data_IF_850178885861
#
_entry.id   IF_850178885861
#
_cell.length_a   1.000
_cell.length_b   1.000
_cell.length_c   1.000
_cell.angle_alpha   90.00
_cell.angle_beta   90.00
_cell.angle_gamma   90.00
#
_symmetry.space_group_name_H-M   'P 1'
#
loop_
_entity.id
_entity.type
_entity.pdbx_description
1 polymer ?
#
# COMPACT_ATOMS: atom_id res chain seq x y z
N UNK A 1 -0.59 3.47 14.28
CA UNK A 1 0.02 5.29 14.11
C UNK A 1 -1.16 5.92 13.65
N UNK A 2 -2.12 6.78 14.25
CA UNK A 2 -2.73 7.30 13.54
C UNK A 2 -2.80 8.35 12.48
N UNK A 3 -3.22 8.63 11.58
CA UNK A 3 -3.26 9.74 10.72
C UNK A 3 -4.41 10.67 9.84
N UNK A 4 -4.42 11.85 9.46
CA UNK A 4 -5.33 12.83 9.28
C UNK A 4 -5.51 13.38 10.12
N UNK A 5 -6.79 14.45 9.94
CA UNK A 5 -6.64 15.15 11.08
C UNK A 5 -8.33 14.80 11.75
N UNK A 6 -8.77 13.68 11.47
CA UNK A 6 -9.82 12.91 12.36
C UNK A 6 -9.17 11.72 13.23
N UNK A 7 -7.95 11.06 12.89
CA UNK A 7 -7.57 10.30 13.15
C UNK A 7 -8.14 8.98 12.94
N UNK A 8 -9.29 8.78 11.76
CA UNK A 8 -9.79 7.81 11.50
C UNK A 8 -9.06 6.41 10.73
N UNK A 9 -8.19 7.17 10.19
CA UNK A 9 -7.04 6.29 9.41
C UNK A 9 -6.02 5.71 10.41
N UNK A 10 -5.73 4.36 10.51
CA UNK A 10 -4.63 3.84 11.24
C UNK A 10 -3.72 2.66 10.88
N UNK A 11 -2.51 3.27 10.96
CA UNK A 11 -1.15 2.88 9.80
C UNK A 11 -0.55 1.56 11.04
N UNK A 12 -0.86 0.43 10.02
CA UNK A 12 -0.37 -1.04 10.76
C UNK A 12 1.10 -1.22 10.29
N UNK A 13 1.86 -1.33 11.23
CA UNK A 13 3.14 -1.87 11.00
C UNK A 13 2.74 -3.50 10.85
N UNK A 14 3.49 -4.21 10.08
CA UNK A 14 3.47 -5.53 10.31
C UNK A 14 4.79 -6.14 10.31
N UNK A 15 5.37 -7.28 11.24
CA UNK A 15 6.63 -8.06 11.10
C UNK A 15 7.41 -7.97 9.19
N UNK A 16 8.53 -7.83 8.78
CA UNK A 16 8.83 -7.84 7.72
C UNK A 16 9.16 -9.22 7.44
N UNK A 17 9.17 -10.46 8.27
CA UNK A 17 9.40 -11.64 7.48
C UNK A 17 7.92 -12.37 7.21
N UNK A 18 7.07 -12.01 8.52
CA UNK A 18 5.78 -13.03 8.65
C UNK A 18 4.88 -12.14 8.53
N UNK A 19 3.13 -12.33 8.02
CA UNK A 19 2.20 -11.87 8.54
C UNK A 19 1.52 -12.59 9.75
N UNK A 20 1.29 -12.00 11.36
CA UNK A 20 0.78 -12.72 12.11
C UNK A 20 -0.28 -13.18 11.64
N UNK A 21 -1.24 -13.99 11.98
CA UNK A 21 -2.19 -14.59 11.97
C UNK A 21 -3.28 -13.93 12.65
N UNK A 22 -3.15 -13.47 13.71
CA UNK A 22 -4.20 -12.50 14.11
C UNK A 22 -4.40 -11.35 13.84
N UNK A 23 -3.99 -10.74 12.22
CA UNK A 23 -3.33 -9.99 11.98
C UNK A 23 -4.93 -9.11 11.43
N UNK A 24 -5.74 -10.31 10.83
CA UNK A 24 -6.73 -10.22 9.89
C UNK A 24 -8.25 -9.67 11.29
N UNK A 25 -8.11 -10.24 12.56
CA UNK A 25 -8.90 -10.12 13.42
C UNK A 25 -8.53 -8.67 14.24
N UNK A 26 -7.39 -8.53 14.02
CA UNK A 26 -7.21 -6.69 14.31
C UNK A 26 -7.98 -6.16 13.35
N UNK A 27 -7.52 -5.94 12.31
CA UNK A 27 -8.17 -5.29 11.32
C UNK A 27 -9.59 -5.40 11.41
N UNK A 28 -10.38 -6.36 11.70
CA UNK A 28 -11.83 -6.55 11.83
C UNK A 28 -12.29 -5.42 12.80
N UNK A 29 -11.60 -5.51 14.04
CA UNK A 29 -12.13 -5.28 15.30
C UNK A 29 -12.09 -3.83 15.04
N UNK A 30 -10.63 -3.43 14.32
CA UNK A 30 -10.35 -1.66 14.12
C UNK A 30 -11.42 -1.46 13.62
N UNK A 31 -12.26 -2.26 12.10
CA UNK A 31 -13.26 -1.65 11.57
C UNK A 31 -14.57 -1.41 12.33
N UNK A 32 -14.60 -2.21 13.27
CA UNK A 32 -15.87 -1.95 13.56
C UNK A 32 -16.06 -1.24 15.05
N UNK A 33 -14.56 -0.87 15.57
CA UNK A 33 -14.70 0.58 16.37
C UNK A 33 -14.75 1.68 15.83
N UNK A 34 -14.75 1.58 13.69
CA UNK A 34 -15.08 2.85 12.94
C UNK A 34 -13.88 3.20 12.24
N UNK A 35 -12.67 2.55 12.80
CA UNK A 35 -11.09 3.37 12.19
C UNK A 35 -10.86 2.29 10.70
N UNK A 36 -10.45 2.82 9.83
CA UNK A 36 -9.59 2.26 8.58
C UNK A 36 -8.23 1.94 8.75
N UNK A 37 -7.66 0.89 8.78
CA UNK A 37 -6.65 0.38 8.90
C UNK A 37 -5.81 0.48 7.90
N UNK A 38 -4.30 0.71 7.37
CA UNK A 38 -3.56 1.13 6.40
C UNK A 38 -2.45 0.47 6.80
N UNK A 39 -2.40 -0.84 6.07
CA UNK A 39 -1.29 -1.56 5.75
C UNK A 39 0.09 -1.04 5.13
N UNK A 40 1.10 -0.94 6.04
CA UNK A 40 2.68 -0.25 5.79
C UNK A 40 3.23 -0.68 5.34
N UNK A 41 3.63 -0.68 4.16
CA UNK A 41 4.49 -0.79 3.24
C UNK A 41 5.01 -2.28 3.11
N UNK A 42 3.37 -3.26 2.72
CA UNK A 42 3.37 -4.66 2.34
C UNK A 42 4.83 -5.01 1.66
N UNK A 43 5.36 -3.96 0.62
CA UNK A 43 6.34 -4.40 -0.23
C UNK A 43 7.22 -4.53 0.11
N UNK A 44 7.55 -4.73 1.48
CA UNK A 44 9.09 -5.00 1.74
C UNK A 44 8.38 -6.26 2.99
N UNK A 45 7.32 -7.10 3.05
CA UNK A 45 6.87 -8.09 3.88
C UNK A 45 7.48 -9.20 2.83
N UNK A 46 7.98 -10.39 3.32
CA UNK A 46 8.57 -11.70 2.59
C UNK A 46 7.00 -12.50 2.23
N UNK A 47 6.58 -12.69 3.38
CA UNK A 47 5.54 -13.51 3.46
C UNK A 47 4.29 -12.82 2.06
N UNK A 48 4.20 -12.01 2.10
CA UNK A 48 2.86 -11.29 1.15
C UNK A 48 3.31 -11.00 0.07
N UNK A 49 4.98 -11.05 -0.41
CA UNK A 49 5.22 -11.05 -1.71
C UNK A 49 5.27 -12.81 -2.25
N UNK A 50 5.56 -13.44 -1.31
CA UNK A 50 5.53 -14.62 -1.65
C UNK A 50 3.75 -15.38 -1.88
N UNK A 51 2.90 -14.77 -1.29
CA UNK A 51 1.51 -15.24 -0.87
C UNK A 51 0.81 -13.96 -1.02
N UNK A 52 0.61 -13.41 -2.51
CA UNK A 52 -0.06 -11.97 -2.49
C UNK A 52 -1.25 -12.12 -1.69
N UNK A 53 -2.33 -13.55 -2.12
CA UNK A 53 -3.27 -13.57 -1.18
C UNK A 53 -3.84 -13.34 0.26
N UNK A 54 -2.66 -13.36 0.84
CA UNK A 54 -2.83 -12.44 2.09
C UNK A 54 -3.17 -10.93 2.24
N UNK A 55 -2.45 -10.45 1.33
CA UNK A 55 -2.52 -8.49 1.12
C UNK A 55 -4.00 -8.98 0.46
N UNK A 56 -4.11 -9.40 -0.67
CA UNK A 56 -5.82 -9.20 -1.46
C UNK A 56 -6.43 -9.70 -0.44
N UNK A 57 -6.61 -10.47 0.85
CA UNK A 57 -7.93 -10.25 1.78
C UNK A 57 -8.14 -9.57 2.38
N UNK A 58 -7.00 -8.47 2.90
CA UNK A 58 -6.85 -7.93 3.58
C UNK A 58 -7.54 -6.21 3.16
N UNK A 59 -7.25 -6.24 1.99
CA UNK A 59 -7.66 -5.36 1.01
C UNK A 59 -9.41 -5.28 0.81
N UNK A 60 -9.44 -6.79 0.31
CA UNK A 60 -10.79 -6.97 0.08
C UNK A 60 -11.60 -6.73 1.17
N UNK A 61 -11.53 -6.43 2.40
CA UNK A 61 -12.24 -6.54 3.19
C UNK A 61 -12.24 -4.81 3.69
N UNK A 62 -11.36 -4.32 3.59
CA UNK A 62 -11.67 -2.85 3.48
C UNK A 62 -10.49 -2.13 3.85
N UNK A 63 -9.59 -3.13 4.36
CA UNK A 63 -7.72 -2.12 4.76
C UNK A 63 -7.46 -1.48 3.33
N UNK A 64 -6.39 -0.49 3.90
CA UNK A 64 -5.72 0.51 2.98
C UNK A 64 -4.62 0.06 2.77
N UNK A 65 -3.51 0.24 2.05
CA UNK A 65 -2.20 -0.11 1.49
C UNK A 65 -1.26 1.39 1.49
N UNK A 66 -0.37 1.51 2.13
CA UNK A 66 0.65 2.76 1.52
C UNK A 66 1.65 2.15 1.59
N UNK A 67 2.09 2.57 -0.01
CA UNK A 67 3.72 2.24 -0.33
C UNK A 67 4.81 3.03 0.11
N UNK A 68 5.51 2.61 0.32
CA UNK A 68 7.13 3.25 0.34
C UNK A 68 7.66 4.00 -0.89
N UNK A 69 7.73 5.29 -1.17
CA UNK A 69 7.87 6.06 -2.23
C UNK A 69 9.52 5.85 -2.89
N UNK A 70 10.32 5.55 -1.37
CA UNK A 70 11.74 4.63 -1.94
C UNK A 70 11.59 3.30 -3.08
N UNK A 71 11.05 2.62 -2.46
CA UNK A 71 10.33 1.43 -2.98
C UNK A 71 9.68 1.53 -4.18
N UNK A 72 8.79 2.61 -4.47
CA UNK A 72 8.18 2.54 -5.50
C UNK A 72 9.05 3.06 -6.78
N UNK A 73 9.41 3.89 -6.32
CA UNK A 73 10.92 4.50 -7.36
C UNK A 73 12.14 3.45 -7.16
N UNK A 74 11.91 2.27 -7.19
CA UNK A 74 13.35 0.92 -7.33
C UNK A 74 13.97 1.14 -6.61
N UNK A 75 14.17 1.13 -5.13
CA UNK A 75 15.59 1.61 -4.23
C UNK A 75 15.49 0.44 -3.31
N UNK A 76 14.51 -0.26 -3.28
CA UNK A 76 14.12 -1.21 -2.40
C UNK A 76 14.66 -3.06 -3.20
N UNK A 77 15.22 -2.90 -4.06
CA UNK A 77 15.92 -4.05 -4.81
C UNK A 77 14.49 -4.41 -5.80
N UNK A 78 14.85 -5.05 -6.81
CA UNK A 78 14.64 -6.07 -8.21
C UNK A 78 13.04 -6.43 -7.58
N UNK A 79 12.99 -7.45 -6.34
CA UNK A 79 11.92 -8.05 -6.06
C UNK A 79 10.85 -7.04 -5.82
N UNK A 80 11.46 -6.52 -5.19
CA UNK A 80 10.40 -5.16 -4.21
C UNK A 80 9.51 -4.36 -5.32
N UNK A 81 10.67 -3.95 -5.95
CA UNK A 81 9.69 -3.08 -7.42
C UNK A 81 8.99 -3.51 -8.17
N UNK A 82 9.30 -5.17 -8.12
CA UNK A 82 8.47 -5.97 -9.21
C UNK A 82 6.97 -6.25 -8.31
N UNK A 83 7.23 -6.42 -6.86
CA UNK A 83 5.73 -6.71 -6.20
C UNK A 83 5.34 -5.36 -6.19
N UNK A 84 5.75 -4.27 -6.01
CA UNK A 84 5.13 -2.71 -5.86
C UNK A 84 3.86 -2.44 -7.43
N UNK A 85 4.68 -2.82 -8.31
CA UNK A 85 3.91 -2.40 -10.07
C UNK A 85 2.99 -3.18 -9.84
N UNK A 86 3.20 -4.57 -9.31
CA UNK A 86 1.76 -5.88 -9.13
C UNK A 86 0.88 -5.26 -8.16
N UNK A 87 1.26 -4.60 -7.12
CA UNK A 87 0.02 -3.85 -6.36
C UNK A 87 -0.74 -2.61 -6.59
N UNK A 88 0.29 -2.53 -7.62
CA UNK A 88 -0.33 -0.96 -8.37
C UNK A 88 -1.61 -0.89 -9.09
N UNK A 89 -0.95 -1.98 -10.21
CA UNK A 89 -1.74 -2.67 -11.26
C UNK A 89 -2.77 -3.16 -10.89
N UNK A 90 -3.25 -3.70 -9.76
CA UNK A 90 -4.24 -4.73 -9.29
C UNK A 90 -5.22 -4.02 -8.10
N UNK A 91 -5.22 -2.81 -8.09
CA UNK A 91 -5.91 -2.07 -7.24
C UNK A 91 -5.55 -2.29 -6.22
N UNK A 92 -4.40 -3.12 -5.49
CA UNK A 92 -4.32 -2.92 -3.83
C UNK A 92 -3.15 -1.91 -3.54
N UNK A 93 -2.86 -0.63 -4.04
CA UNK A 93 -2.16 0.15 -3.58
C UNK A 93 -3.02 1.72 -2.86
N UNK A 94 -3.17 2.22 -2.12
CA UNK A 94 -4.12 3.33 -1.68
C UNK A 94 -3.35 4.54 -1.84
N UNK A 95 -2.24 4.62 -1.34
CA UNK A 95 -1.29 6.13 -0.84
C UNK A 95 0.00 5.72 -1.13
N UNK A 96 0.89 6.53 -1.25
CA UNK A 96 2.49 6.45 -1.17
C UNK A 96 2.75 7.24 -0.58
N UNK A 97 3.48 7.16 0.40
CA UNK A 97 4.18 8.49 1.44
C UNK A 97 5.86 7.31 1.72
N UNK A 98 6.62 8.52 2.19
CA UNK A 98 8.02 8.43 2.21
C UNK A 98 8.57 7.12 3.81
N UNK A 99 7.74 7.53 4.62
CA UNK A 99 7.37 6.39 6.23
C UNK A 99 8.67 7.29 6.50
N UNK A 100 9.41 6.92 7.76
CA UNK A 100 10.34 7.41 8.35
C UNK A 100 11.44 7.20 7.91
N UNK A 101 12.07 8.13 6.89
CA UNK A 101 13.46 8.13 6.52
C UNK A 101 13.86 10.09 6.44
N UNK A 102 15.11 10.26 6.04
CA UNK A 102 15.57 11.87 6.23
C UNK A 102 15.62 12.53 5.11
N UNK A 103 14.61 13.80 5.58
CA UNK A 103 13.92 15.04 4.71
C UNK A 103 14.40 15.08 3.54
N UNK A 104 15.66 15.18 3.22
CA UNK A 104 16.07 16.06 2.05
C UNK A 104 15.48 14.75 0.47
N UNK A 105 15.72 13.49 0.67
CA UNK A 105 15.64 12.62 -0.53
C UNK A 105 14.29 12.53 -0.67
N UNK A 106 13.38 12.80 0.28
CA UNK A 106 12.11 12.55 0.67
C UNK A 106 11.32 13.03 -1.06
N UNK A 107 11.69 14.33 -1.30
CA UNK A 107 10.72 15.05 -1.98
C UNK A 107 10.87 14.13 -3.44
N UNK A 108 12.50 13.72 -4.19
CA UNK A 108 13.38 13.18 -5.03
C UNK A 108 12.24 12.06 -5.22
N UNK A 109 12.40 11.06 -4.01
CA UNK A 109 11.52 10.02 -4.41
C UNK A 109 10.50 9.48 -4.31
N UNK A 110 9.61 10.70 -3.93
CA UNK A 110 8.37 10.80 -3.83
C UNK A 110 7.74 11.03 -5.41
N UNK A 111 8.69 12.34 -5.89
CA UNK A 111 8.85 12.57 -7.73
C UNK A 111 8.66 11.25 -8.22
N UNK A 112 9.98 10.18 -8.38
CA UNK A 112 10.55 9.45 -8.78
C UNK A 112 9.39 8.07 -8.73
N UNK A 113 8.49 8.25 -7.44
CA UNK A 113 7.27 7.30 -7.29
C UNK A 113 6.31 7.38 -8.27
N UNK A 114 5.85 8.48 -8.37
CA UNK A 114 4.53 8.76 -9.27
C UNK A 114 5.15 8.79 -10.84
N UNK A 115 5.96 9.11 -10.91
CA UNK A 115 6.69 8.52 -12.57
C UNK A 115 7.15 7.18 -12.26
N UNK A 116 7.36 6.25 -11.90
CA UNK A 116 6.90 4.77 -11.80
C UNK A 116 5.69 4.36 -12.09
N UNK A 117 4.81 4.88 -10.80
CA UNK A 117 3.17 4.80 -11.35
C UNK A 117 3.19 5.02 -13.15
N UNK A 118 3.17 6.12 -13.30
CA UNK A 118 2.64 6.33 -14.58
C UNK A 118 3.06 6.04 -15.44
N UNK A 119 4.24 5.26 -15.73
CA UNK A 119 4.41 4.31 -16.65
C UNK A 119 4.63 3.15 -16.37
N UNK A 120 4.21 2.71 -15.65
CA UNK A 120 3.21 1.13 -14.72
C UNK A 120 1.69 1.13 -15.10
N UNK A 121 0.72 1.75 -14.86
CA UNK A 121 -0.61 2.00 -14.32
C UNK A 121 -1.24 3.35 -15.00
N UNK A 122 -0.52 4.03 -16.04
CA UNK A 122 -0.89 5.60 -16.58
C UNK A 122 -1.01 6.62 -15.45
N UNK A 123 -1.59 8.01 -16.40
CA UNK A 123 -1.85 9.18 -14.92
C UNK A 123 -2.94 9.32 -14.13
N UNK A 124 -4.09 7.98 -14.80
CA UNK A 124 -5.25 8.50 -13.89
C UNK A 124 -5.22 7.94 -12.59
N UNK A 125 -4.36 6.68 -12.49
CA UNK A 125 -3.54 6.04 -11.59
C UNK A 125 -2.62 6.59 -10.72
N UNK A 126 -2.00 7.90 -11.35
CA UNK A 126 -0.97 9.11 -10.31
C UNK A 126 -2.17 9.73 -9.49
N UNK A 127 -3.50 9.96 -10.70
CA UNK A 127 -4.20 11.19 -9.77
C UNK A 127 -4.97 10.54 -8.53
N UNK A 128 -5.53 9.76 -8.58
CA UNK A 128 -6.17 8.78 -7.89
C UNK A 128 -5.63 8.23 -6.53
N UNK A 129 -4.31 7.66 -6.64
CA UNK A 129 -3.34 7.94 -5.41
C UNK A 129 -3.14 9.52 -4.77
N UNK A 130 -2.63 10.58 -5.33
CA UNK A 130 -2.75 11.61 -4.94
C UNK A 130 -4.37 12.17 -4.32
N UNK A 131 -5.39 11.75 -4.78
CA UNK A 131 -6.91 12.46 -4.63
C UNK A 131 -6.87 11.29 -3.21
N UNK A 132 -6.59 9.93 -3.35
CA UNK A 132 -6.85 9.71 -1.86
C UNK A 132 -6.15 10.01 -0.90
N UNK A 133 -4.73 10.56 -1.06
CA UNK A 133 -3.85 10.99 0.37
C UNK A 133 -4.85 12.14 0.76
N UNK A 134 -4.85 13.18 -0.59
CA UNK A 134 -5.73 14.20 0.52
C UNK A 134 -7.32 13.62 0.93
N UNK A 135 -7.75 12.84 0.66
CA UNK A 135 -9.12 12.32 1.41
C UNK A 135 -8.75 12.19 2.72
N UNK A 136 -7.79 11.20 3.16
CA UNK A 136 -7.01 10.37 3.99
C UNK A 136 -6.51 11.49 5.33
N UNK A 137 -5.81 12.57 4.57
CA UNK A 137 -5.67 13.99 5.54
C UNK A 137 -6.81 14.80 5.61
N UNK A 138 -7.65 14.87 4.88
CA UNK A 138 -8.77 15.69 4.76
C UNK A 138 -10.02 14.94 5.85
N UNK A 139 -9.97 13.93 5.91
CA UNK A 139 -10.92 13.41 6.42
C UNK A 139 -12.19 12.68 5.46
N UNK A 140 -11.82 12.73 4.24
CA UNK A 140 -13.10 12.36 3.29
C UNK A 140 -13.24 11.27 3.10
N UNK A 141 -14.19 10.32 2.37
CA UNK A 141 -14.39 9.38 1.98
C UNK A 141 -13.60 9.09 0.76
N UNK A 142 -12.80 8.04 0.89
CA UNK A 142 -12.26 7.71 -0.55
C UNK A 142 -12.83 6.61 -1.57
N UNK A 143 -12.53 6.78 -2.69
CA UNK A 143 -13.16 6.39 -3.93
C UNK A 143 -12.45 5.35 -4.64
N UNK A 144 -12.70 3.94 -4.28
CA UNK A 144 -11.16 2.70 -4.32
C UNK A 144 -12.66 2.13 -5.55
N UNK A 145 -11.05 1.73 -6.43
CA UNK A 145 -11.51 0.50 -7.33
C UNK A 145 -11.47 -0.81 -6.70
N UNK A 146 -12.20 -1.79 -7.17
CA UNK A 146 -11.87 -2.51 -6.50
C UNK A 146 -10.88 -3.58 -7.01
N UNK A 147 -10.25 -4.23 -5.83
CA UNK A 147 -8.67 -4.95 -5.57
C UNK A 147 -9.38 -6.44 -6.78
N UNK A 148 -7.99 -6.67 -7.44
CA UNK A 148 -7.69 -7.58 -8.29
C UNK A 148 -6.81 -8.73 -7.46
N UNK A 149 -6.51 -9.68 -7.97
CA UNK A 149 -5.73 -10.77 -7.22
C UNK A 149 -4.39 -10.89 -8.23
N UNK A 150 -3.48 -10.50 -7.15
CA UNK A 150 -2.28 -10.47 -8.27
C UNK A 150 -1.57 -12.27 -8.28
N UNK A 151 -1.97 -12.33 -9.70
CA UNK A 151 -1.43 -13.00 -10.25
C UNK A 151 0.56 -13.25 -10.56
N UNK A 152 0.44 -14.77 -9.16
CA UNK A 152 1.36 -15.05 -9.85
C UNK A 152 1.99 -16.42 -11.07
N UNK A 153 3.48 -15.29 -12.23
CA UNK A 153 3.55 -16.31 -13.22
C UNK A 153 4.36 -17.61 -12.59
N UNK A 154 3.24 -18.74 -12.75
CA UNK A 154 3.52 -19.92 -12.18
C UNK A 154 4.40 -20.37 -13.46
N UNK A 155 5.75 -20.64 -13.53
CA UNK A 155 6.90 -21.06 -14.28
C UNK A 155 6.07 -22.61 -13.93
N UNK A 156 5.90 -23.36 -15.20
CA UNK A 156 5.80 -24.97 -14.65
C UNK A 156 7.42 -25.28 -15.08
N UNK A 157 7.88 -25.77 -14.19
CA UNK A 157 9.37 -26.46 -14.47
C UNK A 157 9.22 -28.58 -15.07
#
# INVERSE_FOLDING_TARGET
MPLGLEGKYILLELPYDHVPDYTTNVVFEMQIAGYVPIISQPERNDEMTENPDKLYRLVKNGALVQLGAANVAGKGGKKVAKFTERLIKANQAHIIATGRQPRVKNKLFVQSAYQQVKKAAGSERVIQLKNNLDAIVTGKTLLLNPPERVTQKRWFF
#
